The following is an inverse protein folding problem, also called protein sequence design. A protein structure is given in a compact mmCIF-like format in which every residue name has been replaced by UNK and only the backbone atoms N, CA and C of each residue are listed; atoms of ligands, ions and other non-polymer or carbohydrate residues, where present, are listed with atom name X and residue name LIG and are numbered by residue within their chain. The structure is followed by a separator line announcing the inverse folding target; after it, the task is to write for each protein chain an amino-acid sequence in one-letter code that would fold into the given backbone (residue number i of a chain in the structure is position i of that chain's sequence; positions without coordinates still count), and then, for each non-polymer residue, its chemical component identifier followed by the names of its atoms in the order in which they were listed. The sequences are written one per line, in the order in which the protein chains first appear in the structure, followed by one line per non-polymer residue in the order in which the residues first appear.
data_IF_609112106587
#
_entry.id   IF_609112106587
#
_cell.length_a   1.000
_cell.length_b   1.000
_cell.length_c   1.000
_cell.angle_alpha   90.00
_cell.angle_beta   90.00
_cell.angle_gamma   90.00
#
_symmetry.space_group_name_H-M   'P 1'
#
loop_
_entity.id
_entity.type
_entity.pdbx_description
1 polymer ?
#
# COMPACT_ATOMS: atom_id res chain seq x y z
N UNK A 1 61.29 31.35 -19.82
CA UNK A 1 60.86 31.46 -18.74
C UNK A 1 59.13 31.23 -19.46
N UNK A 2 59.08 29.74 -19.92
CA UNK A 2 58.95 28.65 -19.11
C UNK A 2 57.42 28.94 -18.97
N UNK A 3 57.14 27.69 -19.74
CA UNK A 3 55.90 26.64 -19.76
C UNK A 3 54.30 27.00 -19.22
N UNK A 4 53.34 26.09 -19.82
CA UNK A 4 52.29 26.08 -19.19
C UNK A 4 51.84 25.15 -18.42
N UNK A 5 51.37 25.00 -17.18
CA UNK A 5 51.42 23.35 -16.28
C UNK A 5 50.34 22.54 -17.08
N UNK A 6 50.46 21.49 -17.66
CA UNK A 6 49.75 20.10 -17.68
C UNK A 6 49.34 19.07 -16.16
N UNK A 7 48.44 19.10 -15.92
CA UNK A 7 48.23 17.84 -15.73
C UNK A 7 47.35 17.53 -15.00
N UNK A 8 46.04 16.26 -15.21
CA UNK A 8 46.04 15.44 -15.92
C UNK A 8 45.22 14.39 -15.18
N UNK A 9 44.43 13.14 -15.82
CA UNK A 9 43.77 11.85 -15.55
C UNK A 9 44.19 11.28 -14.16
N UNK A 10 42.94 10.75 -13.48
CA UNK A 10 42.76 9.47 -13.86
C UNK A 10 41.24 9.13 -13.10
N UNK A 11 40.61 7.73 -13.78
CA UNK A 11 39.28 6.93 -13.68
C UNK A 11 39.85 5.72 -12.81
N UNK A 12 38.87 4.88 -12.02
CA UNK A 12 39.21 3.78 -11.50
C UNK A 12 38.24 3.90 -10.37
N UNK A 13 37.02 2.89 -10.18
CA UNK A 13 36.26 2.04 -10.28
C UNK A 13 36.28 1.42 -8.78
N UNK A 14 34.67 1.00 -8.46
CA UNK A 14 34.76 0.27 -7.44
C UNK A 14 33.59 -0.60 -7.85
N UNK A 15 33.67 -1.65 -8.72
CA UNK A 15 32.66 -3.11 -8.98
C UNK A 15 31.63 -3.08 -7.68
N UNK A 16 30.72 -3.83 -7.35
CA UNK A 16 30.02 -5.03 -7.01
C UNK A 16 28.41 -5.11 -7.06
N UNK A 17 28.67 -6.48 -7.97
CA UNK A 17 27.44 -7.04 -8.61
C UNK A 17 26.97 -8.07 -7.38
N UNK A 18 25.91 -8.70 -7.23
CA UNK A 18 25.49 -10.20 -6.98
C UNK A 18 25.62 -10.48 -5.30
N UNK A 19 24.43 -11.04 -4.63
CA UNK A 19 23.99 -12.12 -4.19
C UNK A 19 22.85 -12.77 -4.65
N UNK A 20 23.19 -14.08 -5.48
CA UNK A 20 22.13 -15.03 -5.57
C UNK A 20 21.96 -16.19 -4.43
N UNK A 21 21.16 -16.37 -3.99
CA UNK A 21 20.92 -17.91 -3.41
C UNK A 21 19.33 -17.96 -3.46
N UNK A 22 18.93 -18.81 -4.49
CA UNK A 22 18.70 -20.06 -4.88
C UNK A 22 17.65 -21.01 -3.71
N UNK A 23 16.46 -20.96 -3.92
CA UNK A 23 15.50 -22.27 -3.32
C UNK A 23 14.93 -23.08 -4.12
N UNK A 24 15.38 -23.35 -4.64
CA UNK A 24 14.46 -24.73 -4.80
C UNK A 24 12.90 -25.24 -4.91
N UNK A 25 12.46 -25.06 -6.51
CA UNK A 25 10.66 -26.13 -6.58
C UNK A 25 11.09 -26.88 -6.06
N UNK A 26 10.23 -27.47 -5.68
CA UNK A 26 9.35 -28.73 -5.52
C UNK A 26 8.06 -28.81 -6.17
N UNK A 27 8.25 -29.60 -7.64
CA UNK A 27 7.06 -29.98 -8.52
C UNK A 27 6.42 -31.27 -7.46
N UNK A 28 5.30 -31.15 -7.19
CA UNK A 28 4.39 -31.94 -6.81
C UNK A 28 3.13 -32.36 -7.90
N UNK A 29 3.16 -33.54 -8.51
CA UNK A 29 2.03 -33.81 -9.99
C UNK A 29 0.54 -34.25 -9.64
N UNK A 30 0.13 -33.56 -10.23
CA UNK A 30 -1.44 -34.20 -10.52
C UNK A 30 -2.04 -35.01 -9.60
N UNK A 31 -2.87 -35.09 -8.83
CA UNK A 31 -4.26 -36.05 -8.88
C UNK A 31 -5.60 -35.32 -8.71
N UNK A 32 -6.50 -35.61 -9.93
CA UNK A 32 -7.85 -35.29 -10.34
C UNK A 32 -8.54 -36.42 -9.45
N UNK A 33 -9.25 -36.24 -8.90
CA UNK A 33 -10.92 -36.58 -9.19
C UNK A 33 -12.12 -36.24 -8.47
N UNK A 34 -12.81 -36.07 -9.85
CA UNK A 34 -14.24 -35.71 -9.81
C UNK A 34 -15.44 -36.98 -9.27
N UNK A 35 -16.16 -36.47 -8.93
CA UNK A 35 -17.60 -37.48 -8.50
C UNK A 35 -18.36 -36.80 -7.74
N UNK A 36 -19.61 -36.47 -8.38
CA UNK A 36 -20.94 -36.50 -8.04
C UNK A 36 -21.40 -35.89 -6.78
N UNK A 37 -22.45 -34.96 -6.80
CA UNK A 37 -23.78 -35.13 -7.07
C UNK A 37 -24.48 -36.09 -5.56
N UNK A 38 -24.86 -35.42 -4.71
CA UNK A 38 -26.37 -36.03 -4.32
C UNK A 38 -27.22 -34.53 -3.53
N UNK A 39 -28.76 -34.69 -3.98
CA UNK A 39 -29.59 -33.74 -3.66
C UNK A 39 -30.42 -33.89 -2.66
N UNK A 40 -30.50 -34.01 -1.33
CA UNK A 40 -31.83 -34.50 -0.59
C UNK A 40 -32.73 -33.13 0.56
N UNK A 41 -33.72 -32.90 0.18
CA UNK A 41 -34.50 -32.21 1.73
C UNK A 41 -35.27 -33.02 2.53
N UNK A 42 -34.55 -32.42 3.60
CA UNK A 42 -35.60 -33.26 4.52
C UNK A 42 -35.64 -32.38 6.05
N UNK A 43 -36.87 -31.79 6.05
CA UNK A 43 -37.54 -30.74 7.03
C UNK A 43 -37.51 -31.87 8.78
N UNK A 44 -36.94 -31.51 9.90
CA UNK A 44 -37.75 -32.15 10.88
C UNK A 44 -37.27 -30.56 11.71
N UNK A 45 -38.53 -30.02 12.29
CA UNK A 45 -38.37 -28.79 13.38
C UNK A 45 -37.75 -29.90 14.38
N UNK A 46 -37.69 -28.96 15.30
CA UNK A 46 -37.07 -28.90 16.74
C UNK A 46 -36.82 -27.44 17.32
N UNK A 47 -37.91 -26.71 17.82
CA UNK A 47 -38.16 -25.65 18.65
C UNK A 47 -37.43 -26.29 20.51
N UNK A 48 -36.66 -25.54 20.65
CA UNK A 48 -35.83 -24.99 21.97
C UNK A 48 -35.76 -23.88 21.71
N UNK A 49 -36.59 -23.43 23.15
CA UNK A 49 -36.96 -22.34 23.68
C UNK A 49 -36.07 -21.07 24.33
N UNK A 50 -36.79 -19.81 23.88
CA UNK A 50 -35.79 -18.27 24.76
C UNK A 50 -35.54 -18.89 26.23
N UNK A 51 -34.72 -17.96 26.76
CA UNK A 51 -35.17 -16.88 27.63
C UNK A 51 -35.18 -15.55 27.32
N UNK A 52 -36.30 -14.85 26.60
CA UNK A 52 -36.52 -13.84 26.30
C UNK A 52 -36.07 -12.52 27.06
N UNK A 53 -35.25 -11.91 26.15
CA UNK A 53 -35.13 -10.65 26.69
C UNK A 53 -35.62 -9.71 25.18
N UNK A 54 -37.19 -9.10 25.76
CA UNK A 54 -38.16 -8.37 24.54
C UNK A 54 -36.62 -6.53 24.79
N UNK A 55 -36.22 -6.84 23.66
CA UNK A 55 -36.03 -5.24 23.52
C UNK A 55 -37.39 -4.67 22.96
N UNK A 56 -38.04 -3.38 23.55
CA UNK A 56 -38.96 -2.77 23.03
C UNK A 56 -39.08 -2.20 21.67
N UNK A 57 -39.29 -2.73 20.33
CA UNK A 57 -39.92 -2.46 19.10
C UNK A 57 -41.16 -0.48 19.41
N UNK A 58 -40.61 -0.04 19.65
CA UNK A 58 -41.63 1.64 19.55
C UNK A 58 -40.41 2.51 19.73
N UNK A 59 -40.21 3.22 18.56
CA UNK A 59 -39.81 4.38 18.17
C UNK A 59 -38.98 5.43 19.15
N UNK A 60 -37.96 4.54 20.15
CA UNK A 60 -37.36 5.47 21.05
C UNK A 60 -35.85 5.47 21.12
N UNK A 61 -35.00 5.99 20.40
CA UNK A 61 -33.48 6.15 20.56
C UNK A 61 -32.97 5.64 21.55
N UNK A 62 -32.14 4.91 21.88
CA UNK A 62 -31.73 4.58 23.38
C UNK A 62 -30.73 5.37 23.08
N UNK A 63 -30.51 6.32 24.05
CA UNK A 63 -29.40 7.18 24.53
C UNK A 63 -28.19 6.49 24.87
N UNK A 64 -27.26 6.41 24.80
CA UNK A 64 -26.32 6.24 25.48
C UNK A 64 -26.01 6.84 26.62
N UNK A 65 -25.66 6.09 27.67
CA UNK A 65 -25.73 6.82 29.39
C UNK A 65 -24.52 6.11 29.95
N UNK A 66 -24.01 6.75 30.68
CA UNK A 66 -22.95 6.54 31.70
C UNK A 66 -23.19 5.38 32.48
N UNK A 67 -22.27 4.16 32.60
CA UNK A 67 -23.14 2.79 33.07
C UNK A 67 -23.64 1.72 32.09
N UNK A 68 -23.98 2.20 31.12
CA UNK A 68 -24.33 0.84 30.12
C UNK A 68 -23.41 -0.06 29.71
N UNK A 69 -23.62 -1.28 30.06
CA UNK A 69 -23.22 -2.35 29.96
C UNK A 69 -23.19 -3.02 28.56
N UNK A 70 -21.79 -3.58 27.95
CA UNK A 70 -21.97 -4.38 26.91
C UNK A 70 -20.77 -5.82 27.02
N UNK A 71 -21.49 -6.76 26.17
CA UNK A 71 -20.89 -8.22 26.63
C UNK A 71 -19.71 -8.14 25.75
N UNK A 72 -19.61 -7.28 24.43
CA UNK A 72 -18.07 -7.21 23.83
C UNK A 72 -18.11 -5.73 22.85
N UNK A 73 -16.71 -5.22 23.17
CA UNK A 73 -16.74 -3.92 22.15
C UNK A 73 -17.08 -3.66 21.18
N UNK A 74 -17.41 -4.88 19.88
CA UNK A 74 -17.93 -4.74 19.22
C UNK A 74 -19.52 -4.58 19.25
N UNK A 75 -19.56 -5.23 19.84
CA UNK A 75 -21.69 -4.87 20.81
C UNK A 75 -21.94 -3.55 20.83
N UNK A 76 -20.84 -2.80 21.44
CA UNK A 76 -20.52 -1.07 21.57
C UNK A 76 -20.71 -0.67 20.71
N UNK A 77 -19.82 -0.88 19.68
CA UNK A 77 -19.52 -0.07 18.58
C UNK A 77 -20.63 0.04 17.71
N UNK A 78 -21.67 -1.58 17.44
CA UNK A 78 -22.85 -0.98 16.43
C UNK A 78 -23.57 -0.42 17.36
N UNK A 79 -23.83 -0.47 18.81
CA UNK A 79 -24.56 0.61 18.94
C UNK A 79 -24.59 1.70 18.98
N UNK A 80 -23.00 2.28 19.66
CA UNK A 80 -22.44 3.51 18.63
C UNK A 80 -23.22 4.32 17.56
N UNK A 81 -22.63 3.28 16.38
CA UNK A 81 -22.77 3.26 15.18
C UNK A 81 -24.31 3.52 15.03
N UNK A 82 -25.22 2.86 15.61
CA UNK A 82 -26.28 2.93 15.17
C UNK A 82 -27.52 4.43 15.27
N UNK A 83 -26.75 4.79 16.86
CA UNK A 83 -26.70 5.75 17.88
C UNK A 83 -26.42 7.16 16.57
N UNK A 84 -25.55 7.09 16.37
CA UNK A 84 -24.46 8.29 15.60
C UNK A 84 -25.53 7.99 14.42
N UNK A 85 -25.90 7.49 13.63
CA UNK A 85 -26.89 7.20 12.47
C UNK A 85 -28.01 7.88 12.78
N UNK A 86 -28.85 7.24 13.83
CA UNK A 86 -30.09 8.07 14.12
C UNK A 86 -30.06 9.31 14.25
N UNK A 87 -28.78 10.01 14.85
CA UNK A 87 -28.76 11.09 15.29
C UNK A 87 -27.95 11.98 14.16
N UNK A 88 -27.53 11.91 13.18
CA UNK A 88 -27.25 12.11 12.20
C UNK A 88 -25.09 12.66 11.77
N UNK A 89 -24.50 11.74 12.59
CA UNK A 89 -23.43 11.37 12.49
C UNK A 89 -22.39 10.56 12.21
N UNK A 90 -21.29 10.12 11.47
CA UNK A 90 -20.64 8.53 11.52
C UNK A 90 -19.47 8.70 12.55
N UNK A 91 -19.52 7.53 13.27
CA UNK A 91 -18.39 7.15 14.23
C UNK A 91 -17.23 6.68 13.73
N UNK A 92 -16.51 6.90 14.30
CA UNK A 92 -14.94 6.43 13.66
C UNK A 92 -14.01 5.87 15.43
N UNK A 93 -13.56 4.70 15.58
CA UNK A 93 -12.30 4.14 16.64
C UNK A 93 -11.30 5.45 16.60
N UNK A 94 -11.24 5.58 17.82
CA UNK A 94 -9.94 6.94 18.01
C UNK A 94 -9.06 6.07 19.16
N UNK A 95 -8.83 5.65 19.96
CA UNK A 95 -8.11 5.45 20.92
C UNK A 95 -8.42 3.80 21.51
N UNK A 96 -7.41 3.23 22.00
CA UNK A 96 -7.60 1.90 22.81
C UNK A 96 -6.73 2.10 23.73
N UNK A 97 -7.41 1.99 24.61
CA UNK A 97 -6.29 1.73 26.38
C UNK A 97 -5.88 0.56 26.28
N UNK A 98 -4.68 0.73 26.89
CA UNK A 98 -3.93 -0.90 27.02
C UNK A 98 -3.77 -0.90 28.85
N UNK A 99 -3.71 -1.99 29.48
CA UNK A 99 -3.31 -2.34 30.70
C UNK A 99 -1.66 -2.02 30.81
N UNK A 100 -1.34 -1.63 32.22
CA UNK A 100 -0.04 -1.63 32.10
C UNK A 100 0.95 -2.93 32.51
N UNK A 101 0.43 -3.69 33.12
CA UNK A 101 0.30 -4.75 33.46
C UNK A 101 0.42 -5.90 32.34
N UNK A 102 -0.84 -5.75 31.85
CA UNK A 102 -0.66 -7.56 30.93
C UNK A 102 -1.02 -7.21 29.76
N UNK A 103 -0.68 -5.50 28.96
CA UNK A 103 -0.48 -5.35 27.89
C UNK A 103 -2.01 -5.49 27.11
N UNK A 104 -3.12 -6.11 27.50
CA UNK A 104 -4.52 -6.06 27.23
C UNK A 104 -5.36 -4.82 27.07
N UNK A 105 -6.49 -4.83 26.35
CA UNK A 105 -6.98 -3.59 25.77
C UNK A 105 -8.47 -3.73 26.90
N UNK A 106 -8.11 -2.21 27.61
CA UNK A 106 -9.00 -2.41 28.40
C UNK A 106 -9.80 -1.52 29.03
N UNK A 107 -10.04 -0.24 27.22
CA UNK A 107 -10.61 0.36 27.32
C UNK A 107 -10.90 1.33 25.89
N UNK A 108 -11.87 1.97 25.35
CA UNK A 108 -12.42 2.26 23.68
C UNK A 108 -12.50 3.48 23.64
N UNK A 109 -12.08 4.64 23.11
CA UNK A 109 -13.19 5.59 22.53
C UNK A 109 -13.94 5.29 21.43
N UNK A 110 -14.48 6.42 20.75
CA UNK A 110 -15.24 5.77 19.85
C UNK A 110 -15.99 7.42 19.89
N UNK A 111 -15.69 8.33 18.37
CA UNK A 111 -15.75 9.97 18.22
C UNK A 111 -16.63 10.10 16.98
N UNK A 112 -16.93 11.00 16.68
CA UNK A 112 -17.63 11.48 15.96
C UNK A 112 -16.24 11.66 14.90
N UNK A 113 -16.93 11.39 13.17
CA UNK A 113 -16.23 11.37 11.97
C UNK A 113 -14.91 12.99 12.41
N UNK A 114 -16.00 13.91 12.52
CA UNK A 114 -15.73 15.54 12.31
C UNK A 114 -14.95 16.02 13.75
N UNK A 115 -14.19 15.51 14.74
CA UNK A 115 -13.85 14.92 16.29
C UNK A 115 -12.15 15.88 15.81
N UNK A 116 -11.82 16.09 16.49
CA UNK A 116 -10.61 16.86 16.60
C UNK A 116 -10.01 18.03 15.59
N UNK A 117 -8.59 18.40 15.48
CA UNK A 117 -8.25 19.19 14.28
C UNK A 117 -7.03 18.49 13.45
N UNK A 118 -6.92 18.09 12.33
CA UNK A 118 -5.95 17.96 11.43
C UNK A 118 -4.54 18.44 11.50
N UNK A 119 -3.72 17.89 12.26
CA UNK A 119 -2.79 18.21 12.28
C UNK A 119 -2.17 18.81 11.52
N UNK A 120 -0.83 20.08 11.78
CA UNK A 120 -0.28 20.63 10.44
C UNK A 120 0.61 20.21 9.48
N UNK A 121 1.19 19.11 9.93
CA UNK A 121 2.32 18.69 9.27
C UNK A 121 1.34 17.50 8.65
N UNK A 122 -0.24 17.45 8.27
CA UNK A 122 -0.41 16.67 6.91
C UNK A 122 -1.28 17.48 6.28
N UNK A 123 -1.00 18.71 6.65
CA UNK A 123 -1.89 19.54 5.60
C UNK A 123 -0.97 20.70 4.79
N UNK A 124 0.18 20.84 5.59
CA UNK A 124 1.66 21.46 4.87
C UNK A 124 2.26 20.43 4.42
N UNK A 125 2.84 19.35 3.61
CA UNK A 125 3.37 18.52 3.18
C UNK A 125 3.94 19.08 1.77
N UNK A 126 5.14 19.47 1.25
CA UNK A 126 5.77 20.17 0.31
C UNK A 126 6.23 19.19 -0.94
N UNK A 127 6.08 18.21 -0.63
CA UNK A 127 6.93 16.36 -1.40
C UNK A 127 5.43 16.14 -1.84
N UNK A 128 4.01 16.83 -1.66
CA UNK A 128 2.94 16.40 -2.09
C UNK A 128 2.76 16.61 -3.62
N UNK A 129 2.42 15.68 -4.43
CA UNK A 129 2.33 15.31 -5.88
C UNK A 129 0.69 15.14 -6.21
N UNK A 130 -0.09 14.77 -5.40
CA UNK A 130 -1.23 15.26 -5.49
C UNK A 130 -1.95 16.24 -4.60
N UNK A 131 -3.39 16.71 -4.41
CA UNK A 131 -3.49 17.90 -3.61
C UNK A 131 -3.93 17.16 -2.53
N UNK A 132 -3.90 18.35 -1.48
CA UNK A 132 -4.51 17.82 -0.18
C UNK A 132 -5.29 17.44 -0.24
N UNK A 133 -5.93 16.16 0.37
CA UNK A 133 -7.63 15.57 1.14
C UNK A 133 -8.30 16.67 1.78
N UNK A 134 -9.84 17.05 1.20
CA UNK A 134 -10.70 18.05 1.99
C UNK A 134 -10.54 18.14 3.64
N UNK A 135 -10.43 18.89 4.38
CA UNK A 135 -10.52 19.00 5.83
C UNK A 135 -11.76 18.43 6.20
N UNK A 136 -11.66 17.44 7.01
CA UNK A 136 -12.86 16.34 7.60
C UNK A 136 -13.00 16.58 9.18
N UNK A 137 -12.04 17.39 9.52
CA UNK A 137 -12.09 17.25 11.08
C UNK A 137 -12.28 19.04 11.12
N UNK A 138 -13.41 19.31 12.65
CA UNK A 138 -13.88 20.17 12.40
C UNK A 138 -13.45 20.57 13.91
N UNK A 139 -13.10 20.03 14.38
CA UNK A 139 -13.08 19.97 16.35
C UNK A 139 -14.50 19.44 17.16
N UNK A 140 -14.98 18.57 16.30
CA UNK A 140 -16.34 18.21 17.30
C UNK A 140 -15.76 17.22 18.88
N UNK A 141 -16.30 17.81 19.68
CA UNK A 141 -16.23 16.92 20.99
C UNK A 141 -17.45 15.88 21.65
N UNK A 142 -17.85 15.54 20.63
CA UNK A 142 -18.81 14.37 20.84
C UNK A 142 -18.06 12.78 20.68
N UNK A 143 -18.23 12.11 21.79
CA UNK A 143 -17.37 10.92 21.90
C UNK A 143 -18.39 9.71 23.28
N UNK A 144 -17.89 8.73 22.87
CA UNK A 144 -18.28 7.89 23.85
C UNK A 144 -17.51 7.12 24.00
N UNK A 145 -16.70 6.65 25.40
CA UNK A 145 -15.93 5.90 25.97
C UNK A 145 -16.29 4.86 26.61
N UNK A 146 -15.45 3.71 26.88
CA UNK A 146 -15.78 2.55 26.83
C UNK A 146 -14.68 2.03 27.81
N UNK A 147 -14.47 1.09 29.18
CA UNK A 147 -13.71 0.73 29.58
C UNK A 147 -14.36 -0.66 30.22
N UNK A 148 -13.11 -1.61 29.94
CA UNK A 148 -13.81 -3.52 30.78
C UNK A 148 -13.53 -3.38 32.18
N UNK A 149 -14.66 -3.44 32.95
CA UNK A 149 -14.73 -4.10 33.83
C UNK A 149 -14.92 -5.06 34.62
N UNK A 150 -14.28 -5.60 35.07
CA UNK A 150 -14.05 -7.38 35.84
C UNK A 150 -13.55 -8.29 34.90
N UNK A 151 -12.75 -7.68 34.17
CA UNK A 151 -12.45 -8.69 32.89
C UNK A 151 -13.64 -8.91 31.78
N UNK A 152 -14.75 -8.87 31.81
CA UNK A 152 -15.81 -9.83 30.80
C UNK A 152 -16.51 -8.54 30.37
N UNK A 153 -16.99 -7.25 31.05
CA UNK A 153 -18.12 -6.36 30.67
C UNK A 153 -17.22 -5.03 30.46
N UNK A 154 -18.01 -4.53 29.62
CA UNK A 154 -17.88 -3.54 28.61
C UNK A 154 -18.79 -2.34 28.89
N UNK A 155 -17.90 -1.25 29.60
CA UNK A 155 -18.97 -0.76 30.53
C UNK A 155 -18.57 1.47 29.66
N UNK A 156 -19.44 1.86 30.11
CA UNK A 156 -19.89 3.21 29.46
C UNK A 156 -19.12 4.18 30.40
N UNK A 157 -17.74 4.84 30.49
CA UNK A 157 -17.66 5.46 31.30
C UNK A 157 -17.60 7.07 30.98
N UNK A 158 -17.69 7.43 29.95
CA UNK A 158 -18.16 8.81 29.62
C UNK A 158 -18.24 9.07 28.49
N UNK A 159 -19.56 10.12 28.08
CA UNK A 159 -20.47 9.91 26.74
C UNK A 159 -20.73 12.03 26.79
N UNK A 160 -20.44 11.85 25.95
CA UNK A 160 -20.74 13.83 25.32
C UNK A 160 -21.32 13.58 24.15
N UNK A 161 -22.52 14.16 24.11
CA UNK A 161 -23.71 14.16 23.47
C UNK A 161 -23.36 15.25 22.10
N UNK A 162 -22.34 16.60 22.57
CA UNK A 162 -22.53 18.14 22.04
C UNK A 162 -21.63 17.78 20.43
N UNK A 163 -22.36 18.35 20.10
CA UNK A 163 -21.74 18.44 18.07
C UNK A 163 -21.37 19.68 17.82
N UNK A 164 -20.24 20.19 17.55
CA UNK A 164 -20.08 21.87 16.98
C UNK A 164 -19.95 21.49 15.89
N UNK A 165 -21.09 20.88 14.89
CA UNK A 165 -20.90 21.34 13.67
C UNK A 165 -22.84 20.48 13.59
N UNK A 166 -22.99 20.96 12.73
CA UNK A 166 -24.71 20.65 11.68
C UNK A 166 -24.11 18.86 11.70
N UNK A 167 -25.41 18.61 11.52
CA UNK A 167 -25.64 17.61 11.83
C UNK A 167 -26.73 16.71 10.77
N UNK A 168 -26.28 15.63 10.23
CA UNK A 168 -26.77 15.35 8.50
C UNK A 168 -28.36 14.65 8.84
N UNK A 169 -29.43 14.53 8.22
CA UNK A 169 -30.19 13.99 8.24
C UNK A 169 -30.09 12.45 8.08
N UNK A 170 -30.70 11.19 8.84
CA UNK A 170 -30.65 10.16 9.09
C UNK A 170 -30.59 9.09 7.73
N UNK A 171 -31.61 9.90 6.83
CA UNK A 171 -31.40 9.35 5.48
C UNK A 171 -30.18 9.53 4.86
N UNK A 172 -29.16 10.56 5.10
CA UNK A 172 -28.12 10.95 4.73
C UNK A 172 -26.78 10.61 4.86
N UNK A 173 -26.75 9.90 5.90
CA UNK A 173 -25.79 9.18 7.01
C UNK A 173 -25.10 8.36 6.70
N UNK A 174 -23.45 8.56 5.91
CA UNK A 174 -22.99 7.39 4.99
C UNK A 174 -23.27 6.24 5.93
N UNK A 175 -23.38 5.16 5.44
CA UNK A 175 -23.26 3.83 5.42
C UNK A 175 -21.72 3.41 5.53
N UNK A 176 -21.19 4.05 7.29
CA UNK A 176 -19.83 3.39 7.32
C UNK A 176 -20.10 2.08 8.61
N UNK A 177 -20.87 1.28 8.13
CA UNK A 177 -20.84 -0.19 8.80
C UNK A 177 -20.08 -1.31 8.40
N UNK A 178 -19.44 -1.94 9.21
CA UNK A 178 -18.30 -3.07 8.85
C UNK A 178 -19.64 -4.04 7.41
N UNK A 179 -20.73 -3.73 7.38
CA UNK A 179 -21.21 -4.52 6.18
C UNK A 179 -20.67 -4.21 4.71
N UNK A 180 -19.65 -4.66 4.06
CA UNK A 180 -19.69 -5.38 3.29
C UNK A 180 -20.08 -4.32 1.70
N UNK A 181 -19.04 -3.76 1.63
CA UNK A 181 -19.64 -2.81 0.19
C UNK A 181 -20.19 -3.64 -0.77
N UNK A 182 -21.93 -3.25 -1.36
CA UNK A 182 -22.39 -3.99 -2.02
C UNK A 182 -21.97 -4.47 -3.24
N UNK A 183 -21.20 -4.75 -3.59
CA UNK A 183 -20.25 -5.53 -4.64
C UNK A 183 -20.11 -7.24 -3.85
N UNK A 184 -20.61 -7.71 -4.40
CA UNK A 184 -20.05 -8.99 -3.93
C UNK A 184 -18.91 -9.49 -4.02
N UNK A 185 -18.10 -10.20 -2.78
CA UNK A 185 -16.47 -10.30 -2.95
C UNK A 185 -16.14 -11.09 -3.78
N UNK A 186 -17.17 -11.38 -4.62
CA UNK A 186 -16.88 -12.14 -6.26
C UNK A 186 -16.75 -11.53 -6.97
N UNK A 187 -17.19 -10.50 -7.21
CA UNK A 187 -17.10 -9.00 -7.98
C UNK A 187 -16.17 -8.22 -7.53
N UNK A 188 -15.39 -8.09 -6.84
CA UNK A 188 -14.38 -7.42 -6.17
C UNK A 188 -13.31 -8.30 -6.41
N UNK A 189 -13.07 -10.01 -6.13
CA UNK A 189 -11.88 -10.63 -6.98
C UNK A 189 -12.10 -10.93 -8.36
N UNK A 190 -13.12 -10.61 -8.91
CA UNK A 190 -12.97 -10.66 -10.12
C UNK A 190 -12.74 -9.84 -10.51
N UNK A 191 -13.20 -8.74 -10.51
CA UNK A 191 -12.15 -7.22 -10.79
C UNK A 191 -10.50 -7.20 -10.53
N UNK A 192 -10.30 -7.94 -9.40
CA UNK A 192 -8.43 -8.12 -8.77
C UNK A 192 -8.11 -8.81 -9.85
N UNK A 193 -8.81 -9.95 -10.42
CA UNK A 193 -7.85 -11.01 -11.68
C UNK A 193 -7.88 -10.25 -12.70
N UNK A 194 -8.96 -9.32 -13.25
CA UNK A 194 -8.89 -9.04 -14.27
C UNK A 194 -7.83 -7.77 -14.24
N UNK A 195 -7.74 -6.68 -13.47
CA UNK A 195 -6.58 -5.74 -13.14
C UNK A 195 -5.29 -6.57 -13.34
N UNK A 196 -5.12 -7.34 -12.41
CA UNK A 196 -3.98 -8.15 -12.12
C UNK A 196 -3.44 -8.88 -13.79
N UNK A 197 -4.60 -9.22 -14.47
CA UNK A 197 -4.11 -9.92 -15.75
C UNK A 197 -3.53 -8.62 -16.49
N UNK A 198 -4.51 -7.27 -16.40
CA UNK A 198 -3.93 -6.06 -17.48
C UNK A 198 -2.79 -5.88 -16.96
N UNK A 199 -2.07 -5.76 -16.03
CA UNK A 199 -0.68 -5.47 -15.25
C UNK A 199 0.03 -6.60 -16.03
N UNK A 200 -0.05 -7.49 -15.42
CA UNK A 200 0.68 -8.83 -16.57
C UNK A 200 0.76 -8.34 -17.83
N UNK A 201 -0.27 -8.59 -18.39
CA UNK A 201 -0.07 -8.33 -20.07
C UNK A 201 0.90 -6.49 -20.37
N UNK A 202 0.64 -5.76 -19.45
CA UNK A 202 1.57 -4.32 -19.86
C UNK A 202 2.67 -4.25 -19.34
N UNK A 203 3.01 -4.96 -17.87
CA UNK A 203 4.58 -5.51 -17.50
C UNK A 203 4.95 -6.64 -18.99
N UNK A 204 4.51 -7.33 -19.40
CA UNK A 204 5.16 -7.94 -20.65
C UNK A 204 5.33 -7.74 -21.37
N UNK A 205 4.65 -6.53 -22.13
CA UNK A 205 4.52 -5.29 -23.41
C UNK A 205 5.76 -4.55 -22.57
N UNK A 206 5.99 -3.79 -21.95
CA UNK A 206 7.55 -3.31 -21.51
C UNK A 206 8.86 -4.15 -21.26
N UNK A 207 8.61 -5.61 -20.87
CA UNK A 207 9.50 -5.99 -20.86
C UNK A 207 10.08 -6.23 -22.43
N UNK A 208 9.17 -6.52 -23.43
CA UNK A 208 9.19 -6.99 -24.96
C UNK A 208 10.16 -5.88 -25.70
N UNK A 209 9.33 -4.83 -25.45
CA UNK A 209 9.75 -3.71 -25.82
C UNK A 209 11.48 -2.74 -24.98
N UNK A 210 11.82 -3.45 -23.64
CA UNK A 210 13.29 -3.43 -23.09
C UNK A 210 13.90 -3.90 -24.09
N UNK A 211 13.93 -5.82 -23.98
CA UNK A 211 14.33 -6.10 -24.79
C UNK A 211 15.15 -6.05 -26.11
N UNK A 212 13.67 -5.55 -26.80
CA UNK A 212 14.69 -4.79 -28.22
C UNK A 212 15.24 -3.31 -28.07
N UNK A 213 14.71 -2.30 -26.80
CA UNK A 213 16.11 -1.20 -27.26
C UNK A 213 17.40 -1.94 -26.56
N UNK A 214 17.47 -2.95 -25.85
CA UNK A 214 18.72 -3.32 -25.39
C UNK A 214 19.19 -4.52 -26.44
N UNK A 215 18.73 -4.86 -27.54
CA UNK A 215 19.48 -5.51 -28.68
C UNK A 215 20.05 -4.29 -29.29
N UNK A 216 19.09 -3.32 -30.08
CA UNK A 216 19.19 -2.35 -30.90
C UNK A 216 20.68 -1.60 -30.41
N UNK A 217 20.50 -1.26 -28.78
CA UNK A 217 21.69 -0.66 -28.29
C UNK A 217 23.60 -1.65 -28.72
N UNK A 218 23.21 -2.68 -28.10
CA UNK A 218 23.92 -3.60 -28.29
C UNK A 218 24.96 -3.79 -30.15
N UNK A 219 23.54 -3.42 -30.65
CA UNK A 219 24.03 -3.89 -32.40
C UNK A 219 25.05 -2.42 -32.28
N UNK A 220 24.29 -1.38 -31.81
CA UNK A 220 25.19 -0.02 -32.47
C UNK A 220 26.48 0.27 -31.75
N UNK A 221 26.20 -0.45 -30.50
CA UNK A 221 27.76 -0.53 -29.50
C UNK A 221 28.74 -1.75 -30.30
N UNK A 222 28.54 -2.62 -30.55
CA UNK A 222 29.52 -3.52 -31.51
C UNK A 222 29.74 -2.59 -32.94
N UNK A 223 28.92 -2.45 -33.12
CA UNK A 223 29.19 -1.48 -34.82
C UNK A 223 30.45 0.00 -34.14
N UNK A 224 30.25 0.48 -33.19
CA UNK A 224 31.27 1.50 -32.96
C UNK A 224 32.16 0.77 -32.43
N UNK A 225 32.53 -0.26 -31.81
CA UNK A 225 33.68 -0.81 -31.32
C UNK A 225 34.71 -1.46 -32.26
N UNK A 226 34.04 -2.01 -33.43
CA UNK A 226 34.33 -2.36 -34.50
C UNK A 226 35.16 -1.41 -35.69
N UNK A 227 34.56 -0.31 -35.61
CA UNK A 227 34.94 1.00 -36.70
C UNK A 227 35.81 1.63 -35.76
N UNK A 228 35.91 2.08 -34.76
CA UNK A 228 36.74 2.63 -33.68
C UNK A 228 38.49 1.60 -33.70
N UNK A 229 37.97 0.21 -34.01
CA UNK A 229 39.01 -0.74 -33.93
C UNK A 229 39.83 -0.69 -35.32
N UNK A 230 39.02 -0.68 -36.13
CA UNK A 230 39.21 -0.18 -37.82
C UNK A 230 40.26 0.84 -38.10
N UNK A 231 39.47 1.96 -37.20
CA UNK A 231 40.23 3.13 -37.58
C UNK A 231 42.15 3.36 -36.69
N UNK A 232 42.06 2.47 -35.37
CA UNK A 232 42.99 2.45 -34.32
C UNK A 232 44.18 1.78 -35.63
N UNK A 233 43.99 0.69 -36.48
CA UNK A 233 44.44 0.09 -36.78
C UNK A 233 45.48 0.70 -38.19
N UNK A 234 44.32 1.67 -39.23
CA UNK A 234 44.57 2.19 -40.13
C UNK A 234 45.39 3.25 -39.87
N UNK A 235 45.29 4.44 -38.34
CA UNK A 235 46.04 5.45 -37.95
C UNK A 235 47.25 4.76 -37.39
N UNK A 236 47.63 3.04 -36.68
CA UNK A 236 48.38 2.83 -36.63
C UNK A 236 49.78 2.15 -37.46
N UNK A 237 48.86 1.68 -38.73
CA UNK A 237 49.32 1.54 -40.01
C UNK A 237 50.42 2.54 -40.85
N UNK A 238 49.80 3.75 -40.46
CA UNK A 238 50.30 4.99 -41.30
C UNK A 238 51.08 5.83 -40.16
N UNK A 239 50.92 5.35 -38.78
CA UNK A 239 52.40 6.09 -37.83
C UNK A 239 53.41 4.76 -38.28
N UNK A 240 53.42 3.95 -38.51
CA UNK A 240 54.37 2.92 -38.73
C UNK A 240 54.90 3.41 -39.90
N UNK A 241 54.30 3.52 -41.26
CA UNK A 241 54.99 3.82 -42.17
C UNK A 241 55.66 5.07 -42.25
N UNK A 242 54.84 6.21 -41.72
CA UNK A 242 55.96 7.77 -41.46
C UNK A 242 56.65 7.25 -40.50
N UNK A 243 57.34 6.55 -39.49
CA UNK A 243 58.44 6.37 -38.99
C UNK A 243 59.69 5.28 -39.84
N UNK A 244 59.22 4.82 -40.79
CA UNK A 244 60.14 3.84 -41.28
C UNK A 244 60.26 4.71 -42.38
N UNK A 245 59.12 5.65 -43.18
CA UNK A 245 60.28 6.83 -43.67
C UNK A 245 61.41 7.93 -43.26
N UNK A 246 61.09 7.97 -41.72
CA UNK A 246 61.76 9.21 -41.11
C UNK A 246 63.30 8.29 -41.16
N UNK A 247 62.80 7.00 -40.95
CA UNK A 247 64.22 6.23 -40.55
C UNK A 247 65.03 5.91 -41.86
N UNK A 248 64.49 5.96 -43.06
CA UNK A 248 64.93 5.87 -43.98
C UNK A 248 66.01 6.91 -44.50
N UNK A 249 65.53 7.99 -44.55
CA UNK A 249 66.05 9.70 -44.55
C UNK A 249 66.99 9.67 -43.71
N UNK A 250 67.14 9.07 -42.09
CA UNK A 250 68.17 9.08 -41.07
C UNK A 250 69.01 8.44 -41.43
N UNK A 251 68.76 7.54 -42.13
CA UNK A 251 70.32 6.74 -42.85
C UNK A 251 70.74 7.59 -43.65
N UNK A 252 70.02 7.75 -44.68
CA UNK A 252 70.76 8.91 -46.51
C UNK A 252 71.26 9.89 -45.05
N UNK A 253 71.35 10.78 -44.66
CA UNK A 253 71.58 12.11 -44.06
C UNK A 253 72.81 11.78 -43.11
N UNK A 254 73.23 10.62 -42.95
CA UNK A 254 74.18 9.65 -42.08
C UNK A 254 75.54 9.17 -43.38
N UNK A 255 75.23 9.43 -44.06
CA UNK A 255 76.43 9.19 -45.28
C UNK A 255 76.77 10.21 -45.81
N UNK A 256 76.59 11.24 -45.77
CA UNK A 256 77.41 12.59 -45.73
C UNK A 256 77.79 13.36 -44.96
#
# INVERSE_FOLDING_TARGET
MESPINQAFDSEESEKCLHIESYVDHDFADDDLSTDIDLCMGEVAKTIEQPNRSLPLVGNVLEPYIGLEFKSRDDAREFYIAYGRRTGFTVRIHHNRRSRINNMIIGQDFVCSKEGFRERKYTSRKDRVLPPPPITREGCSAMLRLALRDGEKWVVTKFIKEHNHSLLSPSKVPWRGSGKSMISEDEKDQRIRELTLELNNERQRCKRRCAAYEEQLRLVLKYIEEHTGQMARTVEDIVQNIRELENEQQEDTAFL
#
